data_IF_238356649141
#
_entry.id   IF_238356649141
#
_cell.length_a   1.000
_cell.length_b   1.000
_cell.length_c   1.000
_cell.angle_alpha   90.00
_cell.angle_beta   90.00
_cell.angle_gamma   90.00
#
_symmetry.space_group_name_H-M   'P 1'
#
loop_
_entity.id
_entity.type
_entity.pdbx_description
1 polymer ?
#
# COMPACT_ATOMS: atom_id res chain seq x y z
N UNK A 1 16.96 9.22 -10.66
CA UNK A 1 15.20 8.97 -10.51
C UNK A 1 15.35 10.89 -9.84
N UNK A 2 14.12 11.86 -10.53
CA UNK A 2 14.59 13.24 -9.95
C UNK A 2 13.04 13.14 -9.57
N UNK A 3 13.13 13.09 -8.25
CA UNK A 3 12.37 14.04 -7.01
C UNK A 3 11.47 15.03 -7.44
N UNK A 4 10.61 15.30 -8.07
CA UNK A 4 9.89 16.15 -8.24
C UNK A 4 9.02 17.31 -6.86
N UNK A 5 9.90 17.50 -5.56
CA UNK A 5 9.69 17.72 -4.77
C UNK A 5 9.04 19.28 -4.39
N UNK A 6 9.18 20.13 -5.66
CA UNK A 6 8.39 21.44 -5.67
C UNK A 6 7.76 21.40 -7.03
N UNK A 7 7.36 21.10 -8.16
CA UNK A 7 7.15 21.18 -9.03
C UNK A 7 5.48 21.79 -9.34
N UNK A 8 4.85 23.02 -9.94
CA UNK A 8 3.62 23.46 -9.83
C UNK A 8 2.27 22.36 -10.54
N UNK A 9 2.76 21.28 -10.33
CA UNK A 9 2.16 19.93 -10.64
C UNK A 9 1.64 18.73 -9.87
N UNK A 10 0.54 18.35 -10.29
CA UNK A 10 -0.01 17.47 -8.77
C UNK A 10 0.07 15.92 -9.40
N UNK A 11 0.21 15.13 -8.56
CA UNK A 11 0.58 13.60 -9.04
C UNK A 11 -0.43 13.02 -9.77
N UNK A 12 -1.28 13.77 -10.27
CA UNK A 12 -2.29 13.20 -10.85
C UNK A 12 -1.69 13.77 -12.41
N UNK A 13 -1.13 15.05 -12.78
CA UNK A 13 -0.40 15.19 -14.00
C UNK A 13 1.07 14.84 -14.24
N UNK A 14 1.53 14.33 -12.95
CA UNK A 14 2.94 13.37 -13.12
C UNK A 14 2.47 12.07 -13.54
N UNK A 15 1.49 11.51 -13.35
CA UNK A 15 0.99 10.33 -13.80
C UNK A 15 0.99 10.29 -15.46
N UNK A 16 -0.31 11.52 -15.71
CA UNK A 16 -0.46 11.75 -17.29
C UNK A 16 0.38 11.85 -18.08
N UNK A 17 1.70 12.30 -17.36
CA UNK A 17 2.97 13.15 -18.62
C UNK A 17 3.24 11.22 -18.73
N UNK A 18 3.45 10.83 -17.26
CA UNK A 18 3.97 9.09 -18.18
C UNK A 18 3.58 8.49 -18.90
N UNK A 19 2.18 8.29 -19.13
CA UNK A 19 1.46 7.77 -20.42
C UNK A 19 2.33 7.75 -21.58
N UNK A 20 2.93 9.13 -21.90
CA UNK A 20 3.55 9.26 -23.05
C UNK A 20 4.42 8.60 -23.59
N UNK A 21 5.55 9.10 -23.10
CA UNK A 21 7.07 7.85 -22.85
C UNK A 21 7.07 6.50 -22.34
N UNK A 22 5.69 6.04 -21.75
CA UNK A 22 6.13 4.57 -21.56
C UNK A 22 4.78 3.97 -22.87
N UNK A 23 4.24 4.75 -23.47
CA UNK A 23 3.32 4.29 -24.37
C UNK A 23 1.97 3.16 -23.86
N UNK A 24 1.78 3.39 -22.73
CA UNK A 24 1.15 2.68 -21.79
C UNK A 24 -0.39 3.28 -21.64
N UNK A 25 -1.46 2.32 -21.97
CA UNK A 25 -2.82 2.88 -21.61
C UNK A 25 -3.05 3.40 -20.25
N UNK A 26 -3.37 4.63 -19.88
CA UNK A 26 -3.64 4.64 -18.42
C UNK A 26 -5.17 5.25 -18.30
N UNK A 27 -5.79 4.74 -17.41
CA UNK A 27 -7.16 4.32 -16.84
C UNK A 27 -7.59 5.11 -15.84
N UNK A 28 -8.12 6.44 -15.45
CA UNK A 28 -8.05 7.34 -14.00
C UNK A 28 -9.55 6.98 -13.81
N UNK A 29 -9.49 6.56 -12.31
CA UNK A 29 -10.84 6.00 -11.44
C UNK A 29 -11.05 7.03 -10.35
N UNK A 30 -11.62 7.68 -10.37
CA UNK A 30 -11.77 8.43 -9.22
C UNK A 30 -12.92 8.12 -7.90
N UNK A 31 -12.72 8.93 -6.99
CA UNK A 31 -13.68 8.27 -5.51
C UNK A 31 -15.14 8.77 -5.56
N UNK A 32 -15.30 10.11 -6.03
CA UNK A 32 -16.72 10.64 -6.88
C UNK A 32 -17.38 9.60 -7.67
N UNK A 33 -16.72 9.26 -8.60
CA UNK A 33 -17.57 8.63 -9.59
C UNK A 33 -17.50 6.82 -8.95
N UNK A 34 -16.89 6.54 -8.42
CA UNK A 34 -17.03 5.22 -7.77
C UNK A 34 -17.99 4.79 -6.65
N UNK A 35 -18.50 5.97 -5.29
CA UNK A 35 -18.71 6.02 -4.55
C UNK A 35 -19.85 7.17 -4.05
N UNK A 36 -19.14 8.67 -4.89
CA UNK A 36 -20.03 9.65 -4.60
C UNK A 36 -19.35 10.85 -4.13
N UNK A 37 -18.23 10.32 -3.33
CA UNK A 37 -17.67 10.79 -2.23
C UNK A 37 -15.98 11.63 -2.43
N UNK A 38 -15.43 12.02 -2.52
CA UNK A 38 -14.00 12.92 -2.33
C UNK A 38 -13.44 12.67 -0.39
N UNK A 39 -12.11 12.49 -0.79
CA UNK A 39 -11.25 12.06 0.47
C UNK A 39 -12.08 13.46 1.40
N UNK A 40 -11.58 14.98 0.49
CA UNK A 40 -12.38 16.18 1.25
C UNK A 40 -13.43 16.13 1.97
N UNK A 41 -14.28 15.88 1.30
CA UNK A 41 -15.82 15.38 1.82
C UNK A 41 -15.66 14.63 3.21
N UNK A 42 -15.21 12.95 3.22
CA UNK A 42 -15.18 12.10 3.95
C UNK A 42 -14.48 13.49 5.36
N UNK A 43 -13.40 13.90 5.24
CA UNK A 43 -12.50 14.32 6.43
C UNK A 43 -12.86 15.58 7.03
N UNK A 44 -13.90 16.54 5.82
CA UNK A 44 -14.95 17.06 6.65
C UNK A 44 -15.67 16.62 7.39
N UNK A 45 -16.00 15.69 7.35
CA UNK A 45 -17.30 14.83 8.34
C UNK A 45 -16.81 14.00 9.40
N UNK A 46 -15.93 13.61 8.84
CA UNK A 46 -14.96 12.53 10.38
C UNK A 46 -13.41 13.48 11.21
N UNK A 47 -13.16 14.26 10.44
CA UNK A 47 -12.04 15.24 10.87
C UNK A 47 -10.75 14.27 10.57
N UNK A 48 -9.58 14.69 11.29
CA UNK A 48 -8.37 13.67 10.81
C UNK A 48 -8.35 12.75 11.48
N UNK A 49 -8.66 11.98 12.33
CA UNK A 49 -8.63 10.85 13.37
C UNK A 49 -9.09 9.50 11.75
N UNK A 50 -8.08 8.74 11.72
CA UNK A 50 -8.52 7.41 11.11
C UNK A 50 -8.81 7.58 9.67
N UNK A 51 -7.98 8.54 9.04
CA UNK A 51 -8.15 8.65 7.35
C UNK A 51 -7.59 8.08 6.79
N UNK A 52 -6.84 7.45 6.89
CA UNK A 52 -5.90 6.36 6.08
C UNK A 52 -6.63 4.83 6.46
N UNK A 53 -7.93 4.44 7.01
CA UNK A 53 -8.18 3.70 6.82
C UNK A 53 -9.32 3.55 6.11
N UNK A 54 -10.36 4.31 5.90
CA UNK A 54 -10.97 5.11 4.86
C UNK A 54 -9.80 4.82 3.29
N UNK A 55 -9.57 6.14 3.42
CA UNK A 55 -8.24 6.36 1.92
C UNK A 55 -7.89 4.71 1.71
N UNK A 56 -7.23 4.05 2.75
CA UNK A 56 -7.18 2.47 2.26
C UNK A 56 -7.82 1.11 2.00
N UNK A 57 -8.96 1.60 2.21
CA UNK A 57 -10.24 0.74 1.93
C UNK A 57 -10.70 1.04 0.58
N UNK A 58 -10.63 2.62 0.37
CA UNK A 58 -10.81 2.70 -1.09
C UNK A 58 -10.11 2.96 -2.00
N UNK A 59 -8.80 3.08 -1.63
CA UNK A 59 -8.18 2.56 -2.75
C UNK A 59 -8.00 1.18 -3.10
N UNK A 60 -8.10 0.58 -2.16
CA UNK A 60 -7.94 -1.24 -2.68
C UNK A 60 -8.93 -1.44 -3.49
N UNK A 61 -10.53 -1.06 -2.98
CA UNK A 61 -11.54 -1.50 -3.41
C UNK A 61 -11.64 -0.50 -5.16
N UNK A 62 -11.04 0.56 -4.89
CA UNK A 62 -10.95 1.31 -6.31
C UNK A 62 -10.33 0.27 -7.19
N UNK A 63 -8.89 -0.18 -7.15
CA UNK A 63 -7.98 -0.50 -8.39
C UNK A 63 -8.78 -2.17 -8.52
N UNK A 64 -9.63 -2.96 -7.42
CA UNK A 64 -10.38 -3.79 -8.05
C UNK A 64 -11.19 -3.82 -8.49
N UNK A 65 -12.16 -2.62 -8.67
CA UNK A 65 -12.91 -2.54 -9.47
C UNK A 65 -12.69 -2.03 -10.81
N UNK A 66 -11.15 -0.81 -10.89
CA UNK A 66 -10.67 -0.76 -12.30
C UNK A 66 -10.23 -2.08 -12.85
N UNK A 67 -10.03 -2.86 -12.13
CA UNK A 67 -9.41 -4.14 -12.50
C UNK A 67 -10.37 -4.67 -13.57
N UNK A 68 -11.81 -5.10 -12.67
CA UNK A 68 -12.66 -5.59 -13.30
C UNK A 68 -13.31 -4.75 -14.61
N UNK A 69 -13.17 -3.46 -14.25
CA UNK A 69 -13.74 -2.63 -15.69
C UNK A 69 -12.36 -2.88 -16.60
N UNK A 70 -11.79 -2.82 -16.55
CA UNK A 70 -9.84 -3.51 -17.52
C UNK A 70 -10.15 -5.15 -18.05
N UNK A 71 -10.92 -6.03 -17.19
CA UNK A 71 -10.83 -7.13 -17.46
C UNK A 71 -9.39 -7.71 -17.19
N UNK A 72 -8.62 -7.50 -16.31
CA UNK A 72 -6.96 -8.24 -16.09
C UNK A 72 -7.10 -9.06 -15.11
N UNK A 73 -6.71 -9.71 -15.48
CA UNK A 73 -6.28 -11.13 -14.56
C UNK A 73 -5.35 -11.12 -13.44
N UNK A 74 -4.51 -9.58 -13.26
CA UNK A 74 -3.61 -9.42 -12.34
C UNK A 74 -3.15 -8.29 -12.43
N UNK A 75 -3.46 -7.74 -11.10
CA UNK A 75 -2.70 -6.44 -10.24
C UNK A 75 -1.67 -6.65 -9.94
N UNK A 76 -0.60 -5.46 -10.21
CA UNK A 76 0.61 -5.51 -9.74
C UNK A 76 0.87 -4.09 -8.84
N UNK A 77 1.44 -4.43 -7.45
CA UNK A 77 1.16 -3.02 -6.52
C UNK A 77 2.73 -2.93 -6.11
N UNK A 78 3.56 -1.72 -6.23
CA UNK A 78 4.70 -1.16 -5.68
C UNK A 78 5.18 -1.29 -4.26
N UNK A 79 5.00 -2.57 -3.75
CA UNK A 79 5.54 -2.41 -2.82
C UNK A 79 7.17 -3.08 -2.56
N UNK A 80 7.94 -2.58 -1.51
CA UNK A 80 9.17 -3.20 -1.61
C UNK A 80 9.79 -3.91 -0.19
N UNK A 81 11.02 -4.59 -0.20
CA UNK A 81 11.25 -5.03 0.48
C UNK A 81 10.80 -4.84 2.14
N UNK A 82 11.31 -3.33 2.15
CA UNK A 82 11.82 -2.16 3.37
C UNK A 82 9.62 -2.28 4.24
N UNK A 83 9.08 -2.38 3.29
CA UNK A 83 7.52 -1.72 3.46
C UNK A 83 7.15 -2.90 3.91
N UNK A 84 7.57 -4.16 3.76
CA UNK A 84 7.16 -5.50 3.97
C UNK A 84 7.61 -6.00 5.46
N UNK A 85 9.16 -6.16 5.25
CA UNK A 85 9.93 -5.96 6.71
C UNK A 85 8.83 -4.94 7.77
N UNK A 86 8.78 -4.01 7.51
CA UNK A 86 7.52 -2.65 8.49
C UNK A 86 6.36 -3.10 8.70
N UNK A 87 5.64 -4.08 7.81
CA UNK A 87 4.59 -4.70 8.04
C UNK A 87 4.63 -6.17 8.64
N UNK A 88 5.84 -6.13 8.61
CA UNK A 88 5.61 -8.17 9.17
C UNK A 88 6.25 -7.09 10.86
N UNK A 89 7.11 -6.43 10.89
CA UNK A 89 7.21 -5.84 12.39
C UNK A 89 6.25 -5.65 13.05
N UNK A 90 5.27 -4.42 12.72
CA UNK A 90 3.85 -3.88 13.38
C UNK A 90 3.44 -4.96 13.61
N UNK A 91 2.81 -6.10 12.40
CA UNK A 91 1.84 -6.93 13.03
C UNK A 91 2.37 -7.53 13.59
N UNK A 92 3.57 -8.17 14.17
CA UNK A 92 3.98 -8.66 15.12
C UNK A 92 3.72 -8.14 16.55
N UNK A 93 4.15 -6.78 15.99
CA UNK A 93 4.06 -5.84 17.95
C UNK A 93 2.93 -5.75 18.31
N UNK A 94 2.02 -5.52 17.18
CA UNK A 94 0.35 -5.39 17.40
C UNK A 94 -0.25 -6.87 17.72
N UNK A 95 0.57 -8.05 17.99
CA UNK A 95 -0.48 -9.27 18.37
C UNK A 95 -0.91 -9.94 17.23
N UNK A 96 -1.12 -9.95 16.11
CA UNK A 96 -2.28 -9.82 15.04
C UNK A 96 -1.33 -10.71 14.14
N UNK A 97 -1.51 -11.57 14.65
CA UNK A 97 -0.82 -13.21 14.61
C UNK A 97 -1.48 -13.83 12.85
N UNK A 98 -2.62 -13.38 12.91
CA UNK A 98 -3.41 -13.75 11.48
C UNK A 98 -3.16 -13.19 10.13
N UNK A 99 -2.71 -11.54 10.18
CA UNK A 99 -1.96 -10.78 9.64
C UNK A 99 -0.67 -11.48 8.75
N UNK A 100 -0.02 -11.73 9.67
CA UNK A 100 1.18 -12.03 9.44
C UNK A 100 1.95 -13.07 8.27
N UNK A 101 0.60 -14.12 8.44
CA UNK A 101 0.38 -15.29 7.20
C UNK A 101 0.30 -14.49 5.77
N UNK A 102 -0.93 -13.78 5.87
CA UNK A 102 -1.16 -13.07 4.69
C UNK A 102 -0.54 -11.85 3.76
N UNK A 103 0.44 -11.82 4.86
CA UNK A 103 1.68 -10.56 3.45
C UNK A 103 2.10 -11.42 2.45
N UNK A 104 2.28 -10.85 1.15
CA UNK A 104 2.36 -11.46 -0.14
C UNK A 104 3.66 -11.57 -0.43
N UNK A 105 3.80 -12.92 -1.21
CA UNK A 105 5.39 -13.05 -2.19
C UNK A 105 5.52 -11.66 -2.44
N UNK A 106 6.90 -10.94 -2.54
CA UNK A 106 7.42 -9.79 -3.45
C UNK A 106 8.36 -10.56 -4.44
N UNK A 107 7.54 -9.97 -5.54
CA UNK A 107 8.68 -9.90 -7.10
C UNK A 107 8.75 -8.65 -7.21
N UNK A 108 10.19 -7.72 -6.70
CA UNK A 108 10.58 -6.59 -6.71
C UNK A 108 10.83 -6.87 -8.34
N UNK A 109 9.98 -5.93 -9.37
CA UNK A 109 10.56 -5.52 -10.57
C UNK A 109 11.67 -4.27 -10.21
N UNK A 110 13.00 -3.89 -10.19
CA UNK A 110 14.12 -3.16 -10.12
C UNK A 110 13.45 -2.43 -11.74
N UNK A 111 13.26 -1.08 -11.33
CA UNK A 111 12.97 0.26 -12.76
C UNK A 111 14.04 0.92 -12.10
N UNK A 112 16.06 0.42 -12.12
CA UNK A 112 16.59 0.93 -12.02
C UNK A 112 17.56 1.91 -12.99
N UNK A 113 16.87 1.57 -13.97
CA UNK A 113 17.66 2.37 -15.54
C UNK A 113 16.65 3.36 -16.14
N UNK A 114 15.62 3.71 -15.65
CA UNK A 114 15.10 4.49 -16.69
C UNK A 114 14.92 6.32 -15.65
N UNK A 115 15.22 7.31 -16.34
CA UNK A 115 15.30 8.39 -15.25
C UNK A 115 13.54 8.63 -15.47
N UNK A 116 13.22 8.03 -14.09
CA UNK A 116 11.73 8.53 -14.00
C UNK A 116 10.98 9.61 -13.57
N UNK A 117 10.60 10.56 -13.80
CA UNK A 117 9.45 11.59 -12.60
C UNK A 117 8.68 10.90 -12.13
N UNK A 118 8.98 10.89 -11.08
CA UNK A 118 7.80 10.71 -9.92
C UNK A 118 7.92 11.63 -8.68
N UNK A 119 6.70 11.33 -8.17
CA UNK A 119 6.43 12.37 -7.09
C UNK A 119 6.18 11.78 -5.72
N UNK A 120 6.84 12.72 -4.72
CA UNK A 120 7.40 11.93 -3.50
C UNK A 120 6.85 13.11 -2.16
N UNK A 121 5.80 13.28 -2.12
CA UNK A 121 4.74 14.56 -1.52
C UNK A 121 4.06 13.65 -0.29
N UNK A 122 4.56 13.53 0.77
CA UNK A 122 3.51 12.89 1.90
C UNK A 122 1.69 13.53 2.23
N UNK A 123 1.20 12.36 2.44
CA UNK A 123 -0.40 12.40 2.42
C UNK A 123 -0.89 13.48 3.57
N UNK A 124 -1.22 14.81 3.38
CA UNK A 124 -1.50 15.96 4.05
C UNK A 124 -2.72 15.35 5.10
N UNK A 125 -3.08 14.15 5.21
CA UNK A 125 -4.44 14.01 6.45
C UNK A 125 -3.75 12.62 6.89
N UNK A 126 -2.70 12.62 6.96
CA UNK A 126 -1.96 11.41 7.79
C UNK A 126 -0.35 11.62 8.07
N UNK A 127 -0.11 12.85 8.88
CA UNK A 127 1.24 13.36 9.72
C UNK A 127 1.73 12.35 10.08
N UNK A 128 1.29 12.05 11.13
CA UNK A 128 2.10 10.51 12.32
C UNK A 128 1.57 9.48 11.87
N UNK A 129 2.43 9.10 10.58
CA UNK A 129 2.19 7.42 10.17
C UNK A 129 3.39 6.32 11.14
N UNK A 130 2.71 5.42 11.89
CA UNK A 130 3.82 4.54 12.42
C UNK A 130 4.55 3.61 11.61
N UNK A 131 4.59 3.89 10.10
CA UNK A 131 5.47 3.12 9.21
C UNK A 131 6.62 3.89 9.11
N UNK A 132 6.31 5.50 9.80
CA UNK A 132 7.95 6.07 9.52
C UNK A 132 8.80 5.41 10.94
N UNK A 133 7.99 5.39 11.77
CA UNK A 133 8.98 5.13 13.30
C UNK A 133 9.68 3.19 13.05
N UNK A 134 8.63 2.13 12.21
CA UNK A 134 9.06 0.74 12.02
C UNK A 134 10.43 0.93 10.52
N UNK A 135 10.33 2.28 9.75
CA UNK A 135 10.93 2.36 8.99
C UNK A 135 12.55 2.81 9.69
N UNK A 136 12.33 3.68 10.38
CA UNK A 136 13.63 4.31 11.43
C UNK A 136 14.44 2.74 12.37
N UNK A 137 13.47 2.56 13.13
CA UNK A 137 14.22 0.95 13.50
C UNK A 137 14.59 0.24 12.61
N UNK A 138 13.68 -0.15 11.48
CA UNK A 138 14.54 -1.12 11.06
C UNK A 138 15.74 -0.39 10.28
N UNK A 139 16.21 1.14 9.85
CA UNK A 139 17.33 1.26 9.16
C UNK A 139 18.40 1.25 10.58
N UNK A 140 18.15 1.58 11.86
CA UNK A 140 19.19 1.44 12.87
C UNK A 140 19.46 0.42 12.87
N UNK A 141 18.59 -0.59 12.75
CA UNK A 141 19.14 -2.36 12.89
C UNK A 141 20.72 -2.69 11.54
N UNK A 142 20.24 -2.17 10.90
CA UNK A 142 20.81 -2.26 9.32
C UNK A 142 21.89 -1.13 9.46
N UNK A 143 21.91 -0.31 10.29
CA UNK A 143 23.45 0.15 10.70
C UNK A 143 24.09 -0.43 11.68
N UNK A 144 23.67 -0.78 12.99
CA UNK A 144 24.44 -2.04 13.83
C UNK A 144 24.73 -2.70 13.34
N UNK A 145 24.22 -3.19 12.40
CA UNK A 145 24.68 -5.08 11.24
C UNK A 145 25.96 -4.82 10.33
N UNK A 146 26.46 -3.61 10.29
CA UNK A 146 27.84 -2.93 9.48
C UNK A 146 27.13 -3.08 8.36
N UNK A 147 25.90 -2.85 8.25
CA UNK A 147 25.11 -1.64 6.73
C UNK A 147 24.76 -3.19 5.52
N UNK A 148 24.75 -4.61 6.31
CA UNK A 148 24.69 -5.78 5.61
C UNK A 148 22.55 -5.68 5.64
N UNK A 149 22.36 -5.49 4.32
CA UNK A 149 20.80 -6.25 4.14
C UNK A 149 20.29 -6.96 5.14
N UNK A 150 20.93 -7.77 6.13
CA UNK A 150 20.59 -8.93 6.70
C UNK A 150 19.10 -8.67 7.56
N UNK A 151 19.32 -7.67 8.13
CA UNK A 151 17.86 -7.50 9.19
C UNK A 151 16.52 -7.53 8.31
N UNK A 152 16.59 -6.67 6.88
CA UNK A 152 15.46 -6.93 6.58
C UNK A 152 15.02 -8.37 5.86
N UNK A 153 15.92 -9.01 5.36
CA UNK A 153 15.80 -10.20 4.55
C UNK A 153 15.40 -11.27 5.54
N UNK A 154 16.37 -11.46 7.10
CA UNK A 154 16.34 -12.29 7.73
C UNK A 154 14.86 -11.83 8.46
N UNK A 155 14.02 -10.96 8.61
CA UNK A 155 12.67 -10.60 9.15
C UNK A 155 11.79 -11.23 7.86
N UNK A 156 12.15 -11.26 6.47
CA UNK A 156 10.89 -11.78 5.53
C UNK A 156 11.23 -13.37 6.12
N UNK A 157 12.54 -13.81 5.84
CA UNK A 157 12.54 -15.09 5.95
C UNK A 157 11.76 -15.85 6.89
N UNK A 158 12.06 -15.06 8.28
CA UNK A 158 11.73 -15.76 9.66
C UNK A 158 10.13 -16.11 9.75
N UNK A 159 9.78 -14.51 8.53
CA UNK A 159 8.03 -14.89 8.25
C UNK A 159 8.17 -15.78 7.47
N UNK A 160 8.30 -15.82 6.74
CA UNK A 160 8.02 -17.62 5.63
C UNK A 160 8.20 -18.71 6.27
N UNK A 161 9.26 -18.65 7.42
CA UNK A 161 9.45 -19.99 8.36
C UNK A 161 8.17 -19.61 9.54
N UNK A 162 7.77 -18.86 9.24
CA UNK A 162 6.31 -18.57 10.65
C UNK A 162 5.50 -19.35 10.60
N UNK A 163 5.18 -20.19 11.13
CA UNK A 163 4.76 -21.85 11.10
C UNK A 163 3.24 -20.85 11.98
N UNK A 164 1.70 -21.27 11.75
CA UNK A 164 0.42 -20.53 12.76
C UNK A 164 0.04 -21.62 12.94
N UNK A 165 -0.46 -21.90 14.12
CA UNK A 165 -1.34 -22.96 14.63
C UNK A 165 -2.71 -23.01 13.57
N UNK A 166 -3.42 -24.01 13.24
CA UNK A 166 -4.44 -24.36 12.78
C UNK A 166 -5.43 -23.93 13.25
N UNK A 167 -5.50 -23.68 14.70
CA UNK A 167 -6.57 -23.11 15.50
C UNK A 167 -7.00 -21.55 15.26
N UNK A 168 -6.42 -20.92 14.34
CA UNK A 168 -6.53 -19.32 13.90
C UNK A 168 -7.72 -19.14 12.96
N UNK A 169 -8.74 -18.66 13.85
CA UNK A 169 -9.90 -18.81 12.59
C UNK A 169 -9.85 -17.28 11.80
N UNK A 170 -9.70 -17.51 10.38
CA UNK A 170 -9.63 -16.71 9.30
C UNK A 170 -11.15 -15.66 9.07
N UNK A 171 -11.34 -14.56 8.92
CA UNK A 171 -12.73 -14.22 8.73
C UNK A 171 -13.33 -15.11 7.18
N UNK A 172 -14.24 -15.19 7.23
CA UNK A 172 -15.12 -15.84 6.35
C UNK A 172 -15.15 -14.48 5.24
N UNK A 173 -15.06 -15.00 3.87
CA UNK A 173 -15.30 -14.37 2.81
C UNK A 173 -17.41 -13.71 2.79
N UNK A 174 -17.48 -12.69 2.42
CA UNK A 174 -19.03 -12.77 2.20
C UNK A 174 -19.10 -11.52 0.92
N UNK A 175 -20.40 -11.18 0.72
CA UNK A 175 -20.58 -10.16 -0.67
C UNK A 175 -21.68 -9.04 0.74
N UNK A 176 -21.66 -7.80 0.35
CA UNK A 176 -22.48 -6.85 0.90
C UNK A 176 -23.72 -6.61 0.23
N UNK A 177 -24.48 -6.43 0.70
CA UNK A 177 -25.83 -6.33 0.84
C UNK A 177 -26.20 -5.57 -0.54
N UNK A 178 -25.16 -4.25 0.03
CA UNK A 178 -25.42 -3.06 -0.32
C UNK A 178 -24.66 -2.88 -1.73
N UNK A 179 -23.41 -3.13 -2.27
CA UNK A 179 -23.21 -2.86 -3.19
C UNK A 179 -22.50 -3.87 -3.72
N UNK A 180 -22.87 -5.16 -3.61
CA UNK A 180 -22.41 -6.66 -4.10
C UNK A 180 -21.27 -6.87 -3.63
N UNK A 181 -20.27 -6.15 -3.57
CA UNK A 181 -18.96 -6.28 -3.40
C UNK A 181 -18.42 -7.31 -2.44
N UNK A 182 -16.55 -8.13 -1.85
CA UNK A 182 -16.78 -8.48 -1.26
C UNK A 182 -16.28 -7.70 -0.07
N UNK A 183 -16.60 -8.58 0.91
CA UNK A 183 -16.74 -7.94 2.65
C UNK A 183 -16.46 -9.19 3.42
N UNK A 184 -16.17 -9.21 4.61
CA UNK A 184 -16.41 -9.96 5.50
C UNK A 184 -17.93 -10.10 6.03
N UNK A 185 -18.56 -11.46 5.92
CA UNK A 185 -19.33 -11.84 6.67
C UNK A 185 -18.91 -11.73 7.62
N UNK A 186 -20.43 -10.30 8.76
CA UNK A 186 -20.76 -9.47 9.55
C UNK A 186 -21.58 -10.94 10.15
#
# INVERSE_FOLDING_TARGET
MRALQDTEMSPLETVKRNELPYGLPLKIVSYKDLYGWTMDEIVKMIGLKNNCTFCGVFRRQALDRGAALLKVDMLVARHNADDIAETVLLNILQGDIARVSRCTLITTVYAYFRKLDYFSTEYIYSPNAYHGFAREFIKDLERISNCRPGAILDIIKSREDFRISSSTKMPEQGTCERCGYISKMV
#
